data_IF_797740721105
#
_entry.id   IF_797740721105
#
_cell.length_a   1.000
_cell.length_b   1.000
_cell.length_c   1.000
_cell.angle_alpha   90.00
_cell.angle_beta   90.00
_cell.angle_gamma   90.00
#
_symmetry.space_group_name_H-M   'P 1'
#
loop_
_entity.id
_entity.type
_entity.pdbx_description
1 polymer ?
#
# COMPACT_ATOMS: atom_id res chain seq x y z
N UNK A 1 25.22 63.44 -9.01
CA UNK A 1 23.79 62.79 -9.43
C UNK A 1 24.19 62.34 -10.36
N UNK A 2 24.42 61.20 -10.89
CA UNK A 2 24.52 59.91 -11.41
C UNK A 2 24.45 59.05 -11.19
N UNK A 3 24.17 57.25 -11.65
CA UNK A 3 23.81 56.94 -13.19
C UNK A 3 22.56 56.29 -12.61
N UNK A 4 21.31 56.20 -13.44
CA UNK A 4 20.48 54.80 -13.69
C UNK A 4 20.76 54.17 -14.66
N UNK A 5 22.16 54.04 -15.14
CA UNK A 5 22.34 53.58 -16.54
C UNK A 5 23.07 52.21 -16.62
N UNK A 6 22.91 51.34 -15.87
CA UNK A 6 23.64 49.95 -15.39
C UNK A 6 22.81 48.70 -14.67
N UNK A 7 22.08 48.58 -15.53
CA UNK A 7 20.84 47.64 -15.41
C UNK A 7 20.28 47.09 -16.61
N UNK A 8 20.60 47.67 -17.68
CA UNK A 8 20.25 46.90 -18.98
C UNK A 8 21.04 46.12 -19.89
N UNK A 9 22.05 45.62 -19.39
CA UNK A 9 23.29 44.91 -20.05
C UNK A 9 23.24 43.90 -19.95
N UNK A 10 23.01 42.78 -18.85
CA UNK A 10 22.26 41.62 -18.70
C UNK A 10 21.74 40.61 -18.86
N UNK A 11 20.83 41.07 -19.65
CA UNK A 11 19.40 40.16 -20.39
C UNK A 11 19.47 39.94 -22.15
N UNK A 12 20.71 39.88 -22.37
CA UNK A 12 21.21 39.05 -23.38
C UNK A 12 22.28 37.94 -23.58
N UNK A 13 22.28 37.29 -22.69
CA UNK A 13 23.54 36.33 -23.01
C UNK A 13 22.44 34.88 -22.61
N UNK A 14 21.57 34.73 -22.76
CA UNK A 14 20.99 33.10 -22.26
C UNK A 14 19.90 32.96 -23.40
N UNK A 15 20.55 33.11 -24.76
CA UNK A 15 19.58 32.94 -25.94
C UNK A 15 20.43 32.03 -26.79
N UNK A 16 21.09 31.70 -26.83
CA UNK A 16 21.64 30.42 -27.70
C UNK A 16 22.66 29.48 -27.18
N UNK A 17 22.17 28.91 -26.97
CA UNK A 17 21.90 27.23 -26.98
C UNK A 17 21.00 26.15 -27.06
N UNK A 18 20.41 26.25 -28.09
CA UNK A 18 19.35 25.62 -28.73
C UNK A 18 19.86 24.91 -29.92
N UNK A 19 20.39 23.64 -30.02
CA UNK A 19 20.87 22.91 -31.32
C UNK A 19 20.47 21.98 -30.84
N UNK A 20 19.64 20.98 -31.63
CA UNK A 20 19.08 19.46 -31.90
C UNK A 20 20.10 18.34 -31.92
N UNK A 21 20.63 17.39 -30.93
CA UNK A 21 21.11 16.38 -30.88
C UNK A 21 20.59 15.31 -32.28
N UNK A 22 21.01 15.94 -33.13
CA UNK A 22 21.10 14.65 -34.57
C UNK A 22 21.39 13.36 -34.22
N UNK A 23 20.16 12.54 -34.47
CA UNK A 23 20.07 11.07 -34.94
C UNK A 23 21.72 11.04 -35.83
N UNK A 24 22.55 9.75 -35.33
CA UNK A 24 23.24 9.29 -35.80
C UNK A 24 22.68 7.43 -35.86
N UNK A 25 21.61 7.13 -36.31
CA UNK A 25 21.86 5.57 -36.83
C UNK A 25 22.45 4.73 -37.69
N UNK A 26 23.82 4.45 -36.73
CA UNK A 26 24.62 3.59 -37.50
C UNK A 26 23.69 2.18 -38.52
N UNK A 27 23.25 2.54 -40.01
CA UNK A 27 23.22 1.12 -40.49
C UNK A 27 24.15 0.20 -40.65
N UNK A 28 24.19 -0.93 -39.90
CA UNK A 28 25.59 -2.04 -40.49
C UNK A 28 24.75 -2.61 -41.91
N UNK A 29 25.03 -2.60 -42.68
CA UNK A 29 25.29 -3.61 -43.85
C UNK A 29 25.55 -4.96 -43.59
N UNK A 30 24.70 -5.90 -44.43
CA UNK A 30 25.51 -7.42 -44.20
C UNK A 30 26.26 -7.59 -44.83
N UNK A 31 26.75 -8.67 -44.13
CA UNK A 31 28.01 -9.21 -45.53
C UNK A 31 27.95 -10.81 -45.51
N UNK A 32 27.79 -11.64 -46.71
CA UNK A 32 27.47 -12.51 -47.19
C UNK A 32 27.82 -13.76 -47.18
N UNK A 33 27.55 -15.05 -46.13
CA UNK A 33 27.38 -16.38 -46.51
C UNK A 33 28.82 -16.68 -46.92
N UNK A 34 29.71 -17.91 -46.09
CA UNK A 34 30.27 -18.74 -46.52
C UNK A 34 29.38 -20.28 -45.92
N UNK A 35 29.16 -21.28 -47.13
CA UNK A 35 28.60 -22.18 -47.25
C UNK A 35 29.89 -23.25 -46.89
N UNK A 36 29.52 -24.24 -46.02
CA UNK A 36 30.46 -25.72 -45.50
C UNK A 36 29.23 -26.56 -45.30
N UNK A 37 29.54 -27.42 -46.50
CA UNK A 37 29.13 -28.80 -46.92
C UNK A 37 29.22 -29.83 -46.00
N UNK A 38 28.41 -30.51 -46.10
CA UNK A 38 28.29 -32.31 -44.52
C UNK A 38 28.17 -32.64 -43.99
N UNK A 39 26.95 -33.00 -43.74
CA UNK A 39 27.07 -34.46 -44.08
C UNK A 39 25.56 -34.76 -43.64
N UNK A 40 24.99 -35.39 -45.10
CA UNK A 40 24.08 -36.14 -44.69
C UNK A 40 23.77 -38.14 -43.77
N UNK A 41 22.82 -37.87 -43.16
CA UNK A 41 22.96 -39.59 -42.71
C UNK A 41 21.52 -39.95 -41.95
N UNK A 42 21.05 -40.65 -42.78
CA UNK A 42 19.72 -40.89 -43.19
C UNK A 42 18.89 -41.38 -41.22
N UNK A 43 18.03 -41.61 -41.88
CA UNK A 43 16.80 -42.70 -40.58
C UNK A 43 15.17 -42.47 -40.81
N UNK A 44 15.21 -43.11 -41.88
CA UNK A 44 13.68 -43.08 -41.75
C UNK A 44 13.22 -44.80 -41.35
N UNK A 45 11.73 -44.34 -40.76
CA UNK A 45 10.85 -45.83 -40.40
C UNK A 45 10.70 -46.57 -39.06
N UNK A 46 9.29 -46.94 -39.40
CA UNK A 46 8.57 -47.39 -37.90
C UNK A 46 8.43 -46.17 -36.81
N UNK A 47 7.52 -46.13 -36.31
CA UNK A 47 5.94 -47.15 -36.89
C UNK A 47 4.67 -46.97 -36.03
N UNK A 48 3.82 -47.13 -37.28
CA UNK A 48 2.09 -46.51 -36.78
C UNK A 48 1.97 -47.00 -35.94
N UNK A 49 0.94 -46.76 -34.62
CA UNK A 49 0.07 -47.30 -33.83
C UNK A 49 -1.03 -46.17 -33.17
N UNK A 50 -1.96 -46.28 -32.78
CA UNK A 50 -3.54 -45.92 -33.44
C UNK A 50 -3.65 -44.67 -32.33
N UNK A 51 -4.34 -44.22 -32.59
CA UNK A 51 -5.65 -42.79 -31.79
C UNK A 51 -6.61 -43.78 -31.13
N UNK A 52 -6.29 -43.65 -29.63
CA UNK A 52 -7.18 -44.17 -28.71
C UNK A 52 -7.82 -43.02 -28.02
N UNK A 53 -9.07 -43.01 -28.59
CA UNK A 53 -9.75 -41.80 -27.74
C UNK A 53 -10.22 -42.57 -26.57
N UNK A 54 -10.82 -41.48 -25.29
CA UNK A 54 -11.00 -41.60 -24.16
C UNK A 54 -10.22 -42.86 -22.71
N UNK A 55 -9.89 -41.70 -22.03
CA UNK A 55 -9.98 -42.02 -20.29
C UNK A 55 -8.72 -41.37 -19.98
N UNK A 56 -9.55 -39.80 -20.31
CA UNK A 56 -8.75 -38.44 -19.46
C UNK A 56 -9.69 -37.97 -18.70
N UNK A 57 -11.50 -37.96 -19.23
CA UNK A 57 -11.62 -37.31 -18.69
C UNK A 57 -12.51 -37.27 -17.38
N UNK A 58 -12.44 -38.62 -16.72
CA UNK A 58 -13.24 -38.50 -15.53
C UNK A 58 -12.30 -38.90 -14.01
N UNK A 59 -10.86 -38.15 -14.09
CA UNK A 59 -9.95 -37.92 -12.73
C UNK A 59 -10.01 -36.96 -12.31
N UNK A 60 -10.10 -35.52 -13.38
CA UNK A 60 -10.47 -34.38 -12.84
C UNK A 60 -11.25 -33.62 -12.39
N UNK A 61 -12.46 -34.80 -12.64
CA UNK A 61 -13.71 -34.40 -11.85
C UNK A 61 -13.90 -35.48 -10.19
N UNK A 62 -13.40 -35.92 -9.93
CA UNK A 62 -13.40 -36.83 -9.03
C UNK A 62 -12.13 -36.03 -7.59
N UNK A 63 -11.31 -34.97 -8.12
CA UNK A 63 -10.06 -34.36 -7.38
C UNK A 63 -10.63 -33.01 -6.62
N UNK A 64 -12.20 -32.68 -7.35
CA UNK A 64 -12.79 -31.48 -7.02
C UNK A 64 -13.97 -31.74 -6.45
N UNK A 65 -14.74 -32.77 -6.68
CA UNK A 65 -15.51 -33.33 -5.92
C UNK A 65 -17.17 -32.48 -6.26
N UNK A 66 -16.90 -32.41 -7.81
CA UNK A 66 -18.39 -32.01 -9.04
C UNK A 66 -18.80 -33.35 -8.95
N UNK A 67 -19.27 -34.06 -7.87
CA UNK A 67 -19.99 -35.01 -8.39
C UNK A 67 -21.50 -35.44 -7.48
N UNK A 68 -22.43 -34.91 -8.12
CA UNK A 68 -23.70 -34.63 -7.82
C UNK A 68 -24.27 -32.97 -7.70
N UNK A 69 -25.04 -32.59 -8.55
CA UNK A 69 -25.69 -31.32 -7.95
C UNK A 69 -27.08 -31.88 -6.53
N UNK A 70 -26.18 -31.46 -5.40
CA UNK A 70 -26.85 -31.72 -4.10
C UNK A 70 -28.04 -30.30 -4.13
N UNK A 71 -29.22 -30.86 -4.32
CA UNK A 71 -30.40 -30.49 -4.29
C UNK A 71 -30.53 -29.20 -3.04
N UNK A 72 -30.71 -28.08 -3.19
CA UNK A 72 -30.32 -26.98 -1.98
C UNK A 72 -31.51 -27.72 -0.55
N UNK A 73 -30.91 -27.53 0.49
CA UNK A 73 -31.59 -27.81 1.47
C UNK A 73 -32.96 -27.26 1.39
N UNK A 74 -33.79 -28.03 1.83
CA UNK A 74 -35.26 -27.35 1.98
C UNK A 74 -35.06 -26.69 3.37
N UNK A 75 -35.94 -24.96 2.99
CA UNK A 75 -36.35 -24.15 4.07
C UNK A 75 -36.88 -24.79 5.37
N UNK A 76 -36.56 -24.84 6.59
CA UNK A 76 -37.30 -25.30 7.86
C UNK A 76 -39.42 -24.66 7.51
N UNK A 77 -39.96 -25.86 7.57
CA UNK A 77 -41.15 -25.89 7.46
C UNK A 77 -41.61 -25.33 8.87
N UNK A 78 -41.44 -23.80 8.88
CA UNK A 78 -42.67 -22.75 9.45
C UNK A 78 -42.51 -20.73 9.66
N UNK A 79 -42.79 -20.76 7.24
CA UNK A 79 -43.36 -19.60 7.24
C UNK A 79 -44.50 -19.79 7.13
N UNK A 80 -45.67 -18.86 7.76
CA UNK A 80 -47.51 -18.94 7.14
C UNK A 80 -47.22 -18.32 5.71
N UNK A 81 -48.01 -19.26 4.87
CA UNK A 81 -48.37 -18.73 3.81
C UNK A 81 -49.43 -18.04 3.31
N UNK A 82 -48.75 -16.48 3.06
CA UNK A 82 -49.64 -15.17 2.28
C UNK A 82 -51.09 -16.00 1.50
N UNK A 83 -52.40 -16.17 1.82
CA UNK A 83 -53.23 -16.62 1.07
C UNK A 83 -52.98 -15.89 -0.70
N UNK A 84 -53.25 -15.77 -1.55
CA UNK A 84 -53.52 -15.36 -3.16
C UNK A 84 -54.57 -14.38 -2.61
N UNK A 85 -54.27 -12.68 -3.14
CA UNK A 85 -55.42 -11.68 -3.15
C UNK A 85 -56.62 -12.13 -3.80
N UNK A 86 -57.40 -11.77 -3.08
CA UNK A 86 -59.04 -11.70 -3.23
C UNK A 86 -59.41 -10.82 -3.79
N UNK A 87 -60.24 -10.64 -4.97
CA UNK A 87 -60.95 -9.89 -5.58
C UNK A 87 -61.52 -8.87 -4.58
N UNK A 88 -60.93 -6.88 -4.52
CA UNK A 88 -61.60 -6.49 -3.48
C UNK A 88 -62.93 -5.91 -4.12
N UNK A 89 -64.00 -5.48 -3.74
CA UNK A 89 -65.25 -5.43 -4.13
C UNK A 89 -65.04 -3.63 -3.38
N UNK A 90 -65.76 -3.16 -4.40
CA UNK A 90 -65.46 -1.41 -4.39
C UNK A 90 -66.32 -1.41 -2.97
N UNK A 91 -65.87 -0.54 -2.40
CA UNK A 91 -66.54 0.28 -0.85
C UNK A 91 -66.14 0.18 0.15
N UNK A 92 -64.68 1.00 0.85
CA UNK A 92 -64.57 1.18 2.19
C UNK A 92 -63.03 2.02 2.09
N UNK A 93 -63.65 3.12 3.35
CA UNK A 93 -62.41 4.50 2.57
C UNK A 93 -61.19 4.25 3.55
N UNK A 94 -60.27 5.00 2.74
CA UNK A 94 -58.55 4.80 3.00
C UNK A 94 -58.33 5.61 4.21
N UNK A 95 -58.22 4.81 5.23
CA UNK A 95 -57.45 6.23 6.89
C UNK A 95 -55.71 6.58 5.83
N UNK A 96 -55.77 8.34 6.17
CA UNK A 96 -54.50 8.89 6.58
C UNK A 96 -53.32 9.33 5.51
N UNK A 97 -53.94 9.62 4.60
CA UNK A 97 -52.78 10.72 3.95
C UNK A 97 -52.75 11.60 4.73
N UNK A 98 -51.02 11.68 5.38
CA UNK A 98 -50.41 12.70 6.47
C UNK A 98 -49.08 11.94 6.48
N UNK A 99 -48.49 11.64 5.61
CA UNK A 99 -46.56 11.26 5.90
C UNK A 99 -46.33 12.97 5.22
N UNK A 100 -46.40 13.35 6.29
CA UNK A 100 -45.36 14.85 5.86
C UNK A 100 -44.25 14.54 5.62
N UNK A 101 -43.98 14.48 3.82
CA UNK A 101 -42.25 14.37 3.37
C UNK A 101 -41.73 15.41 4.13
N UNK A 102 -40.71 15.35 5.11
CA UNK A 102 -39.89 15.94 5.60
C UNK A 102 -38.43 16.23 4.43
N UNK A 103 -38.37 17.34 3.91
CA UNK A 103 -37.77 18.03 3.14
C UNK A 103 -36.38 16.96 3.12
N UNK A 104 -35.67 16.09 2.46
CA UNK A 104 -34.07 15.37 2.59
C UNK A 104 -33.25 16.64 2.76
N UNK A 105 -33.05 16.82 3.59
CA UNK A 105 -31.57 17.79 3.76
C UNK A 105 -30.50 17.41 2.72
N UNK A 106 -30.16 18.15 1.76
CA UNK A 106 -28.81 17.51 0.74
C UNK A 106 -27.94 17.09 1.64
N UNK A 107 -27.24 15.66 1.98
CA UNK A 107 -26.35 15.28 2.50
C UNK A 107 -25.20 16.20 2.30
N UNK A 108 -24.41 16.86 3.08
CA UNK A 108 -23.16 17.63 3.04
C UNK A 108 -22.39 16.57 2.10
N UNK A 109 -21.46 17.08 1.15
CA UNK A 109 -20.35 16.42 1.31
C UNK A 109 -19.48 15.84 1.93
N UNK A 110 -19.30 14.42 1.85
CA UNK A 110 -18.73 13.56 2.19
C UNK A 110 -16.79 14.41 2.22
N UNK A 111 -16.41 14.73 3.44
CA UNK A 111 -14.96 15.13 3.90
C UNK A 111 -13.74 14.02 3.34
N UNK A 112 -12.58 14.18 2.98
CA UNK A 112 -11.66 13.07 2.66
C UNK A 112 -10.84 12.63 4.54
N UNK A 113 -10.86 11.86 4.47
CA UNK A 113 -10.00 11.38 5.82
C UNK A 113 -8.58 11.48 5.77
N UNK A 114 -8.29 12.06 6.73
CA UNK A 114 -6.39 12.38 6.79
C UNK A 114 -6.37 12.02 7.65
N UNK A 115 -5.13 10.65 7.80
CA UNK A 115 -4.36 10.31 8.80
C UNK A 115 -3.26 11.46 8.76
N UNK A 116 -2.57 11.11 9.79
CA UNK A 116 -1.36 11.84 10.00
C UNK A 116 -0.09 11.50 9.08
N UNK A 117 0.34 12.46 8.48
CA UNK A 117 1.62 12.34 7.36
C UNK A 117 2.62 11.97 8.19
N UNK A 118 3.50 11.28 8.05
CA UNK A 118 5.25 11.27 8.77
C UNK A 118 5.74 11.95 8.63
N UNK A 119 6.80 12.21 9.73
CA UNK A 119 7.90 12.84 9.14
C UNK A 119 9.10 12.23 8.99
N UNK A 120 9.98 13.18 8.45
CA UNK A 120 11.10 12.60 7.91
C UNK A 120 12.09 12.51 9.27
N UNK A 121 12.08 12.82 9.90
CA UNK A 121 12.78 12.60 11.23
C UNK A 121 11.94 11.52 11.94
N UNK A 122 11.39 11.42 11.38
CA UNK A 122 11.10 9.64 12.56
C UNK A 122 12.05 8.60 11.88
N UNK A 123 12.67 8.47 11.04
CA UNK A 123 13.29 8.11 10.46
C UNK A 123 15.22 7.96 10.44
N UNK A 124 14.98 9.39 10.63
CA UNK A 124 16.89 9.57 11.13
C UNK A 124 16.87 9.30 12.01
N UNK A 125 18.60 8.75 11.90
CA UNK A 125 19.18 8.56 13.06
C UNK A 125 18.49 7.01 13.43
N UNK A 126 17.56 6.16 12.38
CA UNK A 126 17.65 4.75 13.11
C UNK A 126 18.38 3.99 12.04
N UNK A 127 18.32 2.94 12.33
CA UNK A 127 19.12 1.70 11.63
C UNK A 127 17.86 0.79 11.06
N UNK A 128 17.66 0.92 9.75
CA UNK A 128 16.41 -0.08 9.49
C UNK A 128 16.81 -0.99 8.41
N UNK A 129 16.39 -2.38 9.01
CA UNK A 129 16.84 -3.63 7.87
C UNK A 129 15.41 -3.48 6.99
N UNK A 130 16.18 -4.06 5.93
CA UNK A 130 15.15 -4.49 4.89
C UNK A 130 14.36 -5.56 5.15
N UNK A 131 12.91 -5.61 5.20
CA UNK A 131 11.66 -6.45 5.53
C UNK A 131 12.31 -6.86 7.10
N UNK A 132 12.96 -6.16 7.93
CA UNK A 132 12.89 -6.21 9.39
C UNK A 132 13.97 -7.58 9.52
N UNK A 133 15.20 -7.85 8.87
CA UNK A 133 16.07 -8.82 9.19
C UNK A 133 17.21 -8.12 8.66
N UNK A 134 17.33 -8.40 7.14
CA UNK A 134 18.52 -8.16 6.79
C UNK A 134 19.28 -6.58 6.18
N UNK A 135 20.66 -6.25 5.78
CA UNK A 135 20.59 -5.39 5.16
C UNK A 135 20.77 -4.15 6.44
N UNK A 136 21.24 -3.09 5.98
CA UNK A 136 20.92 -1.38 6.55
C UNK A 136 20.71 -0.53 5.97
N UNK A 137 19.85 -0.09 6.53
CA UNK A 137 20.06 1.57 5.67
C UNK A 137 20.01 2.53 6.90
N UNK A 138 20.49 3.64 6.78
CA UNK A 138 20.71 4.51 7.63
C UNK A 138 20.36 5.75 6.94
N UNK A 139 19.36 6.51 7.60
CA UNK A 139 19.22 8.13 6.57
C UNK A 139 19.54 9.42 7.91
N UNK A 140 20.42 10.24 7.54
CA UNK A 140 21.16 11.23 8.22
C UNK A 140 20.60 12.79 7.53
N UNK A 141 20.41 13.62 8.69
CA UNK A 141 20.01 14.81 8.50
C UNK A 141 21.42 15.78 8.43
N UNK A 142 21.71 16.08 7.17
CA UNK A 142 22.58 16.99 7.27
C UNK A 142 22.44 18.33 6.94
N UNK A 143 22.52 19.28 7.84
CA UNK A 143 21.74 20.77 7.97
C UNK A 143 20.15 20.68 7.30
N UNK A 144 20.03 21.48 6.16
CA UNK A 144 18.55 20.74 5.91
C UNK A 144 18.31 19.71 4.86
N UNK A 145 19.18 18.73 4.41
CA UNK A 145 19.88 17.93 3.32
C UNK A 145 19.63 16.70 4.16
N UNK A 146 19.31 15.70 3.42
CA UNK A 146 19.34 14.21 3.79
C UNK A 146 20.46 13.27 3.26
N UNK A 147 21.20 12.28 3.75
CA UNK A 147 21.94 11.68 3.38
C UNK A 147 21.97 10.10 3.43
N UNK A 148 21.98 9.06 2.78
CA UNK A 148 21.55 7.90 3.22
C UNK A 148 23.10 6.89 3.21
N UNK A 149 23.27 5.83 4.03
CA UNK A 149 24.14 5.08 3.98
C UNK A 149 23.34 3.65 3.89
N UNK A 150 23.70 2.79 3.13
CA UNK A 150 22.86 1.51 2.80
C UNK A 150 23.87 -0.01 2.57
N UNK A 151 23.38 -1.09 3.10
CA UNK A 151 23.79 -2.33 3.03
C UNK A 151 23.26 -3.27 2.55
N UNK A 152 23.32 -3.52 0.76
CA UNK A 152 22.08 -4.46 0.54
C UNK A 152 22.61 -5.55 0.50
N UNK A 153 21.68 -6.59 1.29
CA UNK A 153 21.65 -8.00 0.77
C UNK A 153 21.38 -8.54 -0.03
N UNK A 154 22.41 -9.90 -0.52
CA UNK A 154 21.99 -10.32 -1.99
C UNK A 154 22.61 -11.58 -2.32
N UNK A 155 22.28 -12.45 -3.03
CA UNK A 155 22.53 -13.44 -3.43
C UNK A 155 24.06 -13.34 -4.53
N UNK A 156 25.07 -14.42 -5.08
CA UNK A 156 26.11 -14.05 -5.75
C UNK A 156 25.41 -14.28 -7.29
N UNK A 157 25.86 -14.07 -7.91
CA UNK A 157 25.49 -14.03 -9.69
C UNK A 157 25.89 -15.22 -9.79
N UNK A 158 27.21 -15.84 -9.69
CA UNK A 158 28.42 -17.10 -9.98
C UNK A 158 27.40 -18.20 -9.35
N UNK A 159 26.92 -18.11 -7.83
CA UNK A 159 26.76 -19.14 -6.89
C UNK A 159 25.32 -18.66 -6.09
N UNK A 160 24.39 -18.41 -7.31
CA UNK A 160 22.69 -18.36 -6.48
C UNK A 160 21.85 -18.51 -4.86
N UNK A 161 22.96 -19.92 -4.62
CA UNK A 161 22.96 -20.12 -3.20
C UNK A 161 23.58 -19.55 -1.76
N UNK A 162 24.66 -18.54 -2.22
CA UNK A 162 25.37 -18.30 -1.61
C UNK A 162 24.85 -16.64 -1.58
N UNK A 163 24.86 -16.06 -0.29
CA UNK A 163 24.78 -14.43 -0.15
C UNK A 163 25.87 -13.72 -0.03
N UNK A 164 25.82 -12.21 -0.81
CA UNK A 164 26.40 -11.47 -0.59
C UNK A 164 25.68 -10.35 -0.32
N UNK A 165 26.92 -9.49 -0.10
CA UNK A 165 26.34 -7.89 0.48
C UNK A 165 27.32 -7.29 -0.34
N UNK A 166 26.65 -5.85 -0.52
CA UNK A 166 27.04 -4.58 -1.26
C UNK A 166 26.33 -3.28 -0.27
N UNK A 167 28.17 -2.47 -0.36
CA UNK A 167 27.48 -1.34 0.30
C UNK A 167 27.47 -0.61 -0.91
N UNK A 168 26.59 0.13 -0.74
CA UNK A 168 26.67 1.45 -1.95
C UNK A 168 27.22 2.64 -1.95
N UNK A 169 27.47 2.82 -2.41
CA UNK A 169 28.79 4.06 -3.01
C UNK A 169 29.76 3.68 -1.73
N UNK A 170 30.74 2.39 -1.78
CA UNK A 170 31.42 2.05 -1.03
C UNK A 170 31.00 2.04 0.34
N UNK A 171 30.51 2.38 0.81
CA UNK A 171 29.70 2.40 2.25
C UNK A 171 29.24 3.78 2.69
N UNK A 172 29.80 4.66 1.61
CA UNK A 172 30.08 6.42 2.37
C UNK A 172 28.30 6.75 2.22
N UNK A 173 27.62 7.57 3.00
CA UNK A 173 26.46 8.49 2.76
C UNK A 173 26.71 9.53 1.67
N UNK A 174 25.41 8.92 1.06
CA UNK A 174 25.28 9.38 -0.07
C UNK A 174 24.02 10.94 0.09
N UNK A 175 24.11 11.45 -1.14
CA UNK A 175 22.95 12.73 -0.73
C UNK A 175 21.61 12.14 -1.31
N UNK A 176 20.49 12.47 -0.85
CA UNK A 176 19.13 12.29 -1.26
C UNK A 176 18.78 13.32 -1.85
N UNK A 177 18.43 13.49 -2.97
CA UNK A 177 17.53 14.69 -3.87
C UNK A 177 16.03 14.09 -3.20
N UNK A 178 15.36 15.64 -2.80
CA UNK A 178 13.82 15.33 -2.72
C UNK A 178 12.85 15.69 -3.71
N UNK A 179 11.80 14.77 -3.95
CA UNK A 179 11.02 14.33 -5.10
C UNK A 179 9.74 15.18 -4.29
N UNK A 180 9.72 15.80 -3.49
CA UNK A 180 8.60 16.04 -2.21
C UNK A 180 7.46 15.09 -1.82
N UNK A 181 6.32 15.54 -1.95
CA UNK A 181 5.26 14.91 -1.16
C UNK A 181 4.19 14.74 -2.41
N UNK A 182 4.04 14.15 -3.61
CA UNK A 182 3.06 14.04 -4.78
C UNK A 182 2.05 12.88 -4.09
N UNK A 183 2.26 11.62 -3.52
CA UNK A 183 1.27 10.80 -2.45
C UNK A 183 0.63 11.22 -1.37
N UNK A 184 1.08 11.86 -1.15
CA UNK A 184 1.25 12.99 0.24
C UNK A 184 2.22 12.33 1.65
N UNK A 185 2.89 11.36 1.42
CA UNK A 185 4.41 11.34 1.86
C UNK A 185 5.66 11.75 1.53
N UNK A 186 6.54 11.74 2.06
CA UNK A 186 8.15 12.51 1.42
C UNK A 186 8.52 11.43 0.65
N UNK A 187 9.03 11.65 -0.37
CA UNK A 187 9.78 11.43 -1.25
C UNK A 187 11.31 11.74 -1.52
N UNK A 188 12.06 11.01 -1.74
CA UNK A 188 13.67 11.03 -2.06
C UNK A 188 14.05 9.74 -2.97
N UNK A 189 15.07 10.36 -3.84
CA UNK A 189 15.68 9.95 -5.24
C UNK A 189 17.42 9.65 -3.93
N UNK A 190 18.07 8.51 -4.51
CA UNK A 190 19.40 8.44 -4.02
C UNK A 190 20.21 8.81 -5.69
N UNK A 191 21.34 9.25 -5.22
CA UNK A 191 22.21 9.45 -6.30
C UNK A 191 23.23 8.75 -6.80
N UNK A 192 22.70 7.27 -6.65
CA UNK A 192 23.35 5.69 -6.83
C UNK A 192 23.56 5.88 -8.12
N UNK A 193 24.25 5.22 -9.22
CA UNK A 193 24.37 5.13 -10.67
C UNK A 193 23.89 3.74 -10.86
N UNK A 194 24.30 2.83 -9.84
CA UNK A 194 24.35 1.48 -10.02
C UNK A 194 23.09 0.91 -9.78
N UNK A 195 22.50 1.27 -9.04
CA UNK A 195 21.18 0.82 -8.13
C UNK A 195 20.53 2.19 -7.63
N UNK A 196 19.40 2.89 -8.69
CA UNK A 196 18.81 4.00 -8.52
C UNK A 196 17.75 3.83 -7.54
N UNK A 197 17.11 4.63 -6.75
CA UNK A 197 16.17 4.31 -5.46
C UNK A 197 15.45 5.33 -5.13
N UNK A 198 14.21 4.48 -5.34
CA UNK A 198 13.18 5.47 -4.60
C UNK A 198 12.91 5.21 -3.63
N UNK A 199 12.77 6.52 -2.12
CA UNK A 199 12.33 6.06 -0.66
C UNK A 199 11.10 7.19 -0.78
N UNK A 200 10.15 6.01 0.16
CA UNK A 200 8.78 6.70 0.52
C UNK A 200 8.94 6.54 2.31
N UNK A 201 9.09 7.56 2.65
CA UNK A 201 9.40 7.99 3.88
C UNK A 201 7.61 7.62 4.60
N UNK A 202 7.68 6.78 5.70
CA UNK A 202 6.69 6.18 6.72
C UNK A 202 7.24 6.15 7.75
N UNK A 203 5.94 5.95 8.76
CA UNK A 203 5.87 6.50 10.14
C UNK A 203 6.75 5.06 10.52
N UNK A 204 8.37 5.45 11.29
CA UNK A 204 9.85 4.72 11.51
C UNK A 204 10.07 3.77 10.66
N UNK A 205 9.96 3.80 9.22
CA UNK A 205 10.33 2.99 8.15
C UNK A 205 10.70 3.70 6.60
N UNK A 206 11.29 3.04 5.96
CA UNK A 206 11.02 3.53 4.57
C UNK A 206 10.99 2.60 3.74
N UNK A 207 9.77 2.36 2.47
CA UNK A 207 9.88 1.72 1.33
C UNK A 207 10.50 2.17 0.61
N UNK A 208 11.42 1.17 -0.03
CA UNK A 208 12.68 1.55 -1.27
C UNK A 208 11.74 0.71 -2.11
N UNK A 209 12.34 1.45 -3.51
CA UNK A 209 11.21 1.17 -4.88
C UNK A 209 13.18 1.04 -6.00
N UNK A 210 13.53 0.46 -6.61
CA UNK A 210 14.07 0.58 -7.74
C UNK A 210 13.63 1.08 -8.71
N UNK A 211 14.33 2.31 -9.15
CA UNK A 211 13.87 3.17 -10.55
C UNK A 211 14.62 2.46 -11.57
N UNK A 212 15.07 1.33 -11.75
CA UNK A 212 15.38 0.77 -13.46
C UNK A 212 14.24 -0.25 -13.48
N UNK A 213 14.59 -0.88 -14.50
CA UNK A 213 13.73 -1.39 -15.69
C UNK A 213 13.64 -2.84 -14.24
N UNK A 214 14.07 -3.29 -13.73
CA UNK A 214 13.30 -4.42 -12.81
C UNK A 214 13.22 -4.42 -11.41
N UNK A 215 13.32 -5.19 -10.43
CA UNK A 215 13.32 -5.09 -8.76
C UNK A 215 14.50 -5.54 -8.64
N UNK A 216 15.32 -5.98 -9.04
CA UNK A 216 16.95 -6.35 -8.65
C UNK A 216 17.98 -5.17 -9.53
N UNK A 217 19.25 -5.38 -8.27
CA UNK A 217 20.41 -4.81 -9.03
C UNK A 217 21.50 -4.95 -8.93
N UNK A 218 21.93 -5.47 -10.35
CA UNK A 218 22.85 -6.44 -10.22
C UNK A 218 24.42 -5.39 -10.15
N UNK A 219 25.50 -6.36 -9.29
CA UNK A 219 26.41 -5.43 -9.19
C UNK A 219 28.10 -6.69 -9.53
N UNK A 220 28.35 -6.74 -10.63
CA UNK A 220 29.00 -7.36 -11.62
C UNK A 220 30.38 -7.40 -11.11
N UNK A 221 31.21 -6.27 -10.57
CA UNK A 221 32.73 -6.25 -9.75
C UNK A 221 32.18 -7.09 -8.64
N UNK A 222 31.29 -6.99 -7.72
CA UNK A 222 31.07 -7.72 -6.21
C UNK A 222 30.40 -9.08 -6.60
N UNK A 223 30.11 -9.90 -7.91
CA UNK A 223 29.21 -10.84 -8.33
C UNK A 223 28.10 -11.00 -7.64
N UNK A 224 27.59 -10.09 -7.52
CA UNK A 224 25.91 -9.66 -6.17
C UNK A 224 24.69 -9.46 -7.35
N UNK A 225 23.72 -10.16 -6.76
CA UNK A 225 22.54 -9.55 -7.50
C UNK A 225 21.26 -8.82 -6.30
N UNK A 226 21.08 -7.94 -5.91
CA UNK A 226 20.59 -7.96 -4.61
C UNK A 226 18.85 -7.04 -4.90
N UNK A 227 18.21 -7.40 -4.28
CA UNK A 227 16.64 -7.12 -4.15
C UNK A 227 16.16 -5.98 -3.77
N UNK A 228 16.11 -4.76 -3.42
CA UNK A 228 16.23 -3.67 -2.49
C UNK A 228 15.12 -2.87 -2.36
N UNK A 229 14.35 -3.62 -3.25
CA UNK A 229 12.78 -3.43 -3.25
C UNK A 229 12.15 -4.42 -1.59
N UNK A 230 11.14 -2.93 -0.74
CA UNK A 230 10.55 -3.86 0.43
C UNK A 230 10.99 -2.39 1.43
N UNK A 231 10.02 -2.47 1.80
CA UNK A 231 9.80 -2.10 3.97
C UNK A 231 11.40 -2.04 4.46
N UNK A 232 11.74 -1.13 4.53
CA UNK A 232 13.21 -1.20 5.50
C UNK A 232 12.70 -0.68 6.73
N UNK A 233 12.40 -1.21 7.57
CA UNK A 233 11.86 -0.85 8.81
C UNK A 233 12.56 -1.71 10.10
N UNK A 234 12.18 -1.43 11.32
CA UNK A 234 12.72 -1.52 12.73
C UNK A 234 12.37 -3.67 13.12
N UNK A 235 13.94 -3.75 13.56
CA UNK A 235 13.92 -4.90 13.63
C UNK A 235 12.77 -6.17 14.06
N UNK A 236 12.61 -7.09 13.18
CA UNK A 236 11.29 -7.70 13.52
C UNK A 236 10.70 -8.10 14.77
N UNK A 237 11.42 -8.81 15.63
CA UNK A 237 11.83 -9.11 17.20
C UNK A 237 11.47 -8.24 17.86
N UNK A 238 11.90 -7.22 17.49
CA UNK A 238 11.57 -5.75 18.88
C UNK A 238 10.38 -5.51 18.66
N UNK A 239 9.37 -5.71 17.67
CA UNK A 239 7.81 -5.25 17.06
C UNK A 239 6.84 -6.05 17.72
N UNK A 240 7.01 -7.28 18.44
CA UNK A 240 6.07 -7.95 19.02
C UNK A 240 5.17 -7.96 20.28
N UNK A 241 5.78 -6.89 21.12
CA UNK A 241 5.25 -6.51 22.07
C UNK A 241 3.84 -5.19 21.62
N UNK A 242 4.46 -4.68 20.37
CA UNK A 242 3.28 -3.61 19.75
C UNK A 242 2.15 -4.30 18.96
N UNK A 243 2.26 -5.35 18.78
CA UNK A 243 1.21 -6.20 17.83
C UNK A 243 -0.03 -5.62 17.87
N UNK A 244 -0.76 -5.73 18.66
CA UNK A 244 -2.12 -5.46 19.32
C UNK A 244 -2.51 -4.03 19.06
N UNK A 245 -1.36 -2.88 19.34
CA UNK A 245 -1.66 -1.41 18.71
C UNK A 245 -1.62 -1.15 17.56
N UNK A 246 -0.25 -1.81 16.40
CA UNK A 246 -0.22 -1.99 14.86
C UNK A 246 -1.76 -2.57 14.34
N UNK A 247 -2.54 -3.82 15.00
CA UNK A 247 -3.35 -4.38 14.38
C UNK A 247 -4.98 -3.13 14.78
N UNK A 248 -5.23 -2.61 16.02
CA UNK A 248 -6.13 -1.36 16.19
C UNK A 248 -5.75 -0.63 15.08
N UNK A 249 -4.51 0.21 14.88
CA UNK A 249 -4.14 1.42 13.85
C UNK A 249 -4.67 0.96 12.58
N UNK A 250 -3.72 -0.76 12.38
CA UNK A 250 -4.52 -1.20 10.76
C UNK A 250 -5.91 -0.95 10.71
N UNK A 251 -6.64 -1.27 11.67
CA UNK A 251 -8.35 -1.06 11.68
C UNK A 251 -8.84 0.37 11.38
N UNK A 252 -8.04 1.28 11.95
CA UNK A 252 -8.17 2.60 11.60
C UNK A 252 -7.81 3.22 10.18
N UNK A 253 -6.56 2.75 9.60
CA UNK A 253 -6.40 3.02 7.97
C UNK A 253 -7.04 1.94 7.11
N UNK A 254 -7.36 1.13 7.61
CA UNK A 254 -8.25 0.35 6.03
C UNK A 254 -9.62 1.29 6.33
N UNK A 255 -10.17 1.46 7.42
CA UNK A 255 -11.31 2.63 7.08
C UNK A 255 -11.15 3.82 6.44
N UNK A 256 -10.18 4.46 7.07
CA UNK A 256 -9.36 5.67 5.98
C UNK A 256 -9.54 5.07 4.37
N UNK A 257 -8.75 3.93 4.13
CA UNK A 257 -8.74 4.08 2.75
C UNK A 257 -10.05 3.48 2.03
N UNK A 258 -11.12 2.54 2.89
CA UNK A 258 -12.40 2.24 2.19
C UNK A 258 -13.36 3.78 2.46
N UNK A 259 -13.40 4.61 3.23
CA UNK A 259 -14.12 5.96 3.25
C UNK A 259 -13.68 6.68 2.09
N UNK A 260 -12.00 7.14 1.73
CA UNK A 260 -11.72 7.83 1.01
C UNK A 260 -11.99 7.22 -0.84
N UNK A 261 -11.89 5.69 -0.87
CA UNK A 261 -12.55 4.71 -2.18
C UNK A 261 -13.98 5.38 -2.58
N UNK A 262 -14.65 5.48 -1.22
CA UNK A 262 -16.56 5.54 -1.26
C UNK A 262 -16.26 7.11 -1.92
N UNK A 263 -15.44 7.79 -1.44
CA UNK A 263 -15.77 9.75 -1.66
C UNK A 263 -15.49 9.93 -2.97
N UNK A 264 -13.86 8.89 -3.53
CA UNK A 264 -13.56 9.16 -4.77
C UNK A 264 -14.91 8.46 -5.92
N UNK A 265 -14.82 7.38 -6.15
CA UNK A 265 -16.07 6.69 -6.48
C UNK A 265 -17.35 7.58 -6.63
N UNK A 266 -18.08 8.73 -5.64
CA UNK A 266 -18.78 9.40 -5.39
C UNK A 266 -18.56 10.90 -6.19
N UNK A 267 -17.56 10.99 -6.33
CA UNK A 267 -16.99 12.39 -6.88
C UNK A 267 -16.42 11.79 -8.64
N UNK A 268 -16.14 10.31 -9.20
CA UNK A 268 -16.40 9.95 -10.21
C UNK A 268 -17.34 10.18 -11.02
N UNK A 269 -16.87 10.56 -12.55
CA UNK A 269 -18.10 10.62 -13.46
C UNK A 269 -18.06 9.10 -14.37
N UNK A 270 -18.14 8.58 -14.79
CA UNK A 270 -18.52 7.92 -16.42
C UNK A 270 -17.23 6.73 -15.98
N UNK A 271 -16.47 7.22 -17.27
CA UNK A 271 -15.12 6.06 -16.89
C UNK A 271 -14.07 6.03 -16.29
N UNK A 272 -14.28 7.00 -14.77
CA UNK A 272 -13.11 7.27 -13.75
C UNK A 272 -13.26 6.28 -13.02
N UNK A 273 -14.69 5.42 -12.76
CA UNK A 273 -14.84 4.93 -11.66
C UNK A 273 -14.54 3.21 -11.82
N UNK A 274 -14.07 2.97 -13.36
CA UNK A 274 -13.59 1.66 -13.06
C UNK A 274 -12.16 1.42 -12.76
N UNK A 275 -11.23 2.38 -13.03
CA UNK A 275 -9.97 2.62 -12.46
C UNK A 275 -10.20 2.48 -11.08
N UNK A 276 -10.67 3.43 -10.21
CA UNK A 276 -11.01 3.34 -9.12
C UNK A 276 -11.52 2.29 -7.78
N UNK A 277 -12.23 1.19 -8.99
CA UNK A 277 -12.61 -0.06 -8.52
C UNK A 277 -11.51 -0.94 -8.56
N UNK A 278 -10.99 -1.32 -10.00
CA UNK A 278 -10.00 -1.88 -10.28
C UNK A 278 -8.75 -1.65 -8.66
N UNK A 279 -8.35 -0.42 -8.42
CA UNK A 279 -7.27 -0.09 -8.06
C UNK A 279 -7.76 -0.42 -6.45
N UNK A 280 -9.18 -0.52 -5.89
CA UNK A 280 -9.43 -1.00 -4.62
C UNK A 280 -9.28 -2.24 -4.99
N UNK A 281 -9.81 -3.00 -5.61
CA UNK A 281 -9.79 -4.78 -5.78
C UNK A 281 -8.78 -5.01 -5.43
N UNK A 282 -7.12 -4.51 -5.86
CA UNK A 282 -6.18 -4.74 -6.03
C UNK A 282 -5.17 -4.93 -5.08
N UNK A 283 -5.76 -3.53 -4.03
CA UNK A 283 -4.97 -3.40 -2.86
C UNK A 283 -4.97 -4.28 -1.42
N UNK A 284 -5.39 -5.17 -1.32
CA UNK A 284 -5.59 -5.84 -1.00
C UNK A 284 -4.06 -7.13 -0.84
N UNK A 285 -4.12 -7.20 -2.53
CA UNK A 285 -3.14 -8.27 -3.20
C UNK A 285 -1.45 -7.68 -3.24
N UNK A 286 -1.59 -6.33 -3.25
CA UNK A 286 -0.81 -5.48 -3.52
C UNK A 286 0.04 -5.25 -1.85
N UNK A 287 -0.63 -5.17 -0.92
CA UNK A 287 -0.66 -5.20 0.39
C UNK A 287 0.68 -6.31 0.59
N UNK A 288 -0.10 -7.43 0.78
CA UNK A 288 0.21 -9.09 0.80
C UNK A 288 1.53 -9.31 0.50
N UNK A 289 1.53 -8.88 -0.95
CA UNK A 289 2.90 -8.46 -1.99
C UNK A 289 3.89 -8.21 -1.66
N UNK A 290 3.62 -7.41 -0.74
CA UNK A 290 4.62 -5.69 -0.49
C UNK A 290 5.62 -6.50 0.94
N UNK A 291 4.04 -7.06 1.63
CA UNK A 291 4.19 -7.50 3.20
C UNK A 291 5.19 -9.08 3.29
N UNK A 292 4.98 -9.67 2.55
CA UNK A 292 4.56 -10.98 3.11
C UNK A 292 6.33 -11.46 3.57
N UNK A 293 6.84 -10.71 2.92
CA UNK A 293 9.05 -10.99 3.38
C UNK A 293 8.99 -9.78 4.26
N UNK A 294 8.12 -9.19 5.14
CA UNK A 294 8.28 -8.51 6.19
C UNK A 294 8.86 -9.59 7.43
N UNK A 295 9.98 -9.72 8.08
CA UNK A 295 10.26 -11.21 9.31
C UNK A 295 9.05 -11.06 9.97
N UNK A 296 8.59 -12.26 10.36
CA UNK A 296 7.59 -11.83 11.47
C UNK A 296 6.02 -10.99 11.24
N UNK A 297 6.05 -10.68 10.37
CA UNK A 297 4.79 -9.66 9.78
C UNK A 297 3.26 -10.74 10.34
N UNK A 298 2.99 -11.88 10.15
CA UNK A 298 1.86 -12.56 10.64
C UNK A 298 1.96 -11.95 12.25
N UNK A 299 2.27 -12.13 12.83
CA UNK A 299 2.88 -11.61 14.05
C UNK A 299 2.55 -10.58 14.88
N UNK A 300 2.84 -9.49 14.13
CA UNK A 300 2.74 -8.07 14.43
C UNK A 300 2.07 -7.29 13.59
N UNK A 301 2.34 -7.62 12.31
CA UNK A 301 1.02 -6.52 11.17
C UNK A 301 2.05 -5.51 10.93
N UNK A 302 3.14 -4.96 10.83
CA UNK A 302 3.93 -3.86 11.41
C UNK A 302 3.65 -3.39 9.81
N UNK A 303 4.47 -4.05 8.68
CA UNK A 303 4.11 -3.52 7.18
C UNK A 303 3.02 -3.30 6.52
N UNK A 304 1.94 -4.04 6.76
CA UNK A 304 0.85 -3.91 7.16
C UNK A 304 0.04 -2.31 6.90
N UNK A 305 0.30 -2.65 8.15
CA UNK A 305 -0.04 -1.33 8.75
C UNK A 305 0.66 0.25 8.26
N UNK A 306 1.98 0.53 7.90
CA UNK A 306 2.49 1.36 7.44
C UNK A 306 2.02 1.00 5.60
N UNK A 307 1.82 0.04 4.97
CA UNK A 307 1.42 0.23 3.88
C UNK A 307 0.52 0.63 3.56
N UNK A 308 -0.97 0.53 4.35
CA UNK A 308 -2.18 1.06 4.41
C UNK A 308 -2.31 2.35 4.95
N UNK A 309 -1.46 2.82 5.60
CA UNK A 309 -0.87 4.24 6.11
C UNK A 309 -1.04 4.75 4.88
N UNK A 310 0.32 4.70 3.98
CA UNK A 310 0.53 5.45 3.18
C UNK A 310 -0.52 5.28 2.29
N UNK A 311 -1.25 4.83 1.94
CA UNK A 311 -2.47 4.48 1.08
C UNK A 311 -3.49 5.58 1.39
N UNK A 312 -3.93 5.08 2.54
CA UNK A 312 -5.03 6.63 3.15
C UNK A 312 -4.31 7.49 2.84
N UNK A 313 -3.58 8.21 2.92
CA UNK A 313 -2.69 9.22 2.65
C UNK A 313 -2.61 10.05 1.70
N UNK A 314 -2.26 9.02 0.30
CA UNK A 314 -2.20 8.99 -0.65
C UNK A 314 -3.91 9.17 -1.52
N UNK A 315 -4.61 8.68 -0.94
CA UNK A 315 -5.99 8.57 -1.26
C UNK A 315 -6.59 9.73 -0.82
N UNK A 316 -6.13 10.64 0.09
CA UNK A 316 -6.51 11.74 0.74
C UNK A 316 -6.26 12.45 -0.03
N UNK A 317 -4.62 12.57 -0.56
CA UNK A 317 -4.07 13.51 -1.44
C UNK A 317 -4.88 13.75 -2.85
N UNK A 318 -4.92 12.77 -3.31
CA UNK A 318 -5.51 12.90 -4.63
C UNK A 318 -7.35 13.45 -4.71
N UNK A 319 -7.34 13.18 -3.42
CA UNK A 319 -9.22 14.11 -2.71
C UNK A 319 -8.70 15.58 -2.43
N UNK A 320 -7.67 15.98 -3.19
CA UNK A 320 -7.58 17.72 -2.48
C UNK A 320 -7.76 17.60 -0.58
N UNK A 321 -7.75 16.78 -0.06
CA UNK A 321 -7.82 17.00 1.65
C UNK A 321 -5.94 17.64 1.40
N UNK A 322 -6.26 19.04 2.52
CA UNK A 322 -5.13 19.57 3.23
C UNK A 322 -4.73 18.20 4.03
N UNK A 323 -3.60 18.08 3.98
CA UNK A 323 -2.66 17.09 4.82
C UNK A 323 -2.49 17.61 6.33
N UNK A 324 -2.00 18.88 6.40
CA UNK A 324 -1.98 19.74 7.60
C UNK A 324 -2.72 18.90 8.87
N UNK A 325 -3.68 18.83 8.91
CA UNK A 325 -4.44 18.35 9.96
C UNK A 325 -4.98 17.10 9.81
N UNK A 326 -4.43 15.90 10.30
CA UNK A 326 -4.97 14.95 10.53
C UNK A 326 -6.71 14.86 11.07
N UNK A 327 -7.77 13.89 10.48
CA UNK A 327 -9.09 13.89 10.43
C UNK A 327 -9.65 12.92 11.10
N UNK A 328 -8.77 11.39 10.92
CA UNK A 328 -8.63 10.44 12.04
C UNK A 328 -7.75 10.41 13.30
N UNK A 329 -8.16 10.19 13.97
CA UNK A 329 -7.78 10.36 15.67
C UNK A 329 -6.77 8.86 15.70
N UNK A 330 -5.59 9.09 15.28
CA UNK A 330 -4.19 8.05 15.76
C UNK A 330 -3.73 8.65 17.01
N UNK A 331 -5.22 8.24 18.13
CA UNK A 331 -4.73 8.46 19.42
C UNK A 331 -4.33 7.32 20.15
N UNK A 332 -3.34 6.95 21.01
CA UNK A 332 -3.40 5.58 21.62
C UNK A 332 -4.44 5.79 22.72
N UNK A 333 -5.08 4.48 23.01
CA UNK A 333 -6.52 4.56 23.90
C UNK A 333 -6.19 4.92 25.25
N UNK A 334 -6.27 6.17 25.64
CA UNK A 334 -6.00 6.61 27.15
C UNK A 334 -6.48 5.37 28.15
N UNK A 335 -5.79 4.64 29.00
CA UNK A 335 -6.36 3.97 29.62
C UNK A 335 -7.29 4.84 30.17
N UNK A 336 -8.84 4.38 30.03
CA UNK A 336 -9.94 4.81 31.21
C UNK A 336 -9.51 4.29 32.94
N UNK A 337 -9.17 5.66 33.11
CA UNK A 337 -9.40 5.46 34.79
C UNK A 337 -10.84 5.32 34.93
N UNK A 338 -10.77 4.05 35.79
CA UNK A 338 -12.29 3.40 36.17
C UNK A 338 -12.65 4.41 37.41
N UNK A 339 -13.72 5.85 36.99
CA UNK A 339 -14.39 6.08 38.26
C UNK A 339 -14.27 5.30 39.27
N UNK A 340 -13.18 5.54 40.18
CA UNK A 340 -13.50 5.40 41.94
C UNK A 340 -14.65 5.46 42.10
N UNK A 341 -15.73 5.03 42.69
CA UNK A 341 -16.62 5.19 43.36
C UNK A 341 -16.69 6.75 44.07
N UNK A 342 -17.49 7.35 44.05
CA UNK A 342 -17.35 8.56 45.39
C UNK A 342 -18.07 8.25 46.33
N UNK A 343 -17.67 7.91 47.27
CA UNK A 343 -17.92 7.56 48.93
C UNK A 343 -18.42 8.93 48.92
N UNK A 344 -19.74 8.99 49.42
CA UNK A 344 -20.32 10.20 50.12
C UNK A 344 -21.43 10.55 49.22
N UNK A 345 -22.99 9.85 49.85
CA UNK A 345 -23.60 10.63 49.86
C UNK A 345 -24.93 10.35 51.09
N UNK A 346 -24.68 10.25 52.31
CA UNK A 346 -25.57 10.24 53.43
C UNK A 346 -26.50 11.57 53.57
N UNK A 347 -27.75 11.64 52.88
CA UNK A 347 -28.80 12.70 53.67
C UNK A 347 -29.68 12.13 54.40
N UNK A 348 -30.24 12.26 55.87
CA UNK A 348 -30.87 12.39 56.54
C UNK A 348 -30.86 11.78 57.58
N UNK A 349 -30.09 12.41 59.06
CA UNK A 349 -30.16 11.53 60.10
C UNK A 349 -29.98 12.95 61.36
N UNK A 350 -31.42 13.97 61.36
CA UNK A 350 -31.67 14.99 62.44
C UNK A 350 -33.25 14.52 62.86
N UNK A 351 -32.92 14.17 63.91
CA UNK A 351 -34.62 14.40 64.80
C UNK A 351 -35.87 13.17 64.66
N UNK A 352 -35.84 12.62 65.90
CA UNK A 352 -36.63 12.28 66.58
C UNK A 352 -36.44 11.10 67.43
N UNK A 353 -35.97 11.39 68.95
CA UNK A 353 -36.56 11.59 69.88
C UNK A 353 -36.54 10.28 71.04
N UNK A 354 -36.29 10.71 72.45
CA UNK A 354 -35.95 9.43 73.18
C UNK A 354 -37.20 8.99 74.28
N UNK A 355 -37.39 7.43 73.97
CA UNK A 355 -37.75 6.89 74.86
C UNK A 355 -37.68 5.17 75.56
N UNK A 356 -37.50 5.12 76.76
CA UNK A 356 -36.83 3.70 77.74
C UNK A 356 -37.24 2.68 77.44
N UNK A 357 -36.95 1.66 78.02
CA UNK A 357 -37.24 0.33 78.95
C UNK A 357 -38.08 -0.70 78.19
N UNK A 358 -37.47 -2.05 77.72
CA UNK A 358 -37.76 -3.07 78.17
C UNK A 358 -37.01 -3.82 77.28
#
# INVERSE_FOLDING_TARGET
MHTAREVAANREADRLMFLPVSERVFAKKPRPLRVATGALFVLAGLAVVPATPARAQNFFEELFGIGRAARPPQPPRNVPVQPPPQPMEPGAPAPGEGAETRPSVPAQPRQPVVLRVPAEDNVAGQDLLLNGLNGSLKIERSGSAYTAQMTLPGTKISQPTENCTVKLDGGKPMPLSAEGRAQGVSRFSTASAECPLRFEILDGSVLATPLGSGSACTFTAADCETTPSGLWGPNAAALLSQAGEFDTARGVADKAVRDNYKIMTQRARGGDVRPIVQEQAAFSSDREQACRTYAREGAHGYCHLRFTEARAIALATRLGANTATPTAANAPARPRRSRAPVEGMNPDAQGAEPFADQ
#
